data_IF_451981231790
#
_entry.id   IF_451981231790
#
_cell.length_a   1.000
_cell.length_b   1.000
_cell.length_c   1.000
_cell.angle_alpha   90.00
_cell.angle_beta   90.00
_cell.angle_gamma   90.00
#
_symmetry.space_group_name_H-M   'P 1'
#
loop_
_entity.id
_entity.type
_entity.pdbx_description
1 polymer ?
#
# COMPACT_ATOMS: atom_id res chain seq x y z
N UNK A 1 8.68 0.03 -22.55
CA UNK A 1 8.58 0.55 -21.86
C UNK A 1 8.43 0.54 -20.43
N UNK A 2 8.98 1.32 -19.68
CA UNK A 2 9.19 1.24 -17.78
C UNK A 2 7.39 1.51 -18.02
N UNK A 3 7.01 -0.14 -16.92
CA UNK A 3 5.87 0.03 -15.99
C UNK A 3 6.17 0.49 -14.71
N UNK A 4 4.85 1.28 -14.46
CA UNK A 4 4.85 2.01 -12.92
C UNK A 4 3.51 1.42 -12.25
N UNK A 5 3.66 0.69 -11.11
CA UNK A 5 2.75 0.41 -10.08
C UNK A 5 2.90 1.06 -8.64
N UNK A 6 1.33 1.15 -8.80
CA UNK A 6 1.33 1.99 -7.00
C UNK A 6 0.95 0.37 -6.29
N UNK A 7 0.96 0.11 -4.87
CA UNK A 7 0.86 -1.06 -4.30
C UNK A 7 0.67 -0.62 -2.75
N UNK A 8 -0.77 -0.97 -2.43
CA UNK A 8 -1.23 -0.37 -0.65
C UNK A 8 -0.92 -1.43 -0.14
N UNK A 9 -0.26 -1.94 1.11
CA UNK A 9 -0.14 -2.77 2.01
C UNK A 9 0.64 -3.36 1.71
N UNK A 10 2.04 -2.72 1.15
CA UNK A 10 2.96 -3.69 0.28
C UNK A 10 3.79 -4.37 1.29
N UNK A 11 3.92 -3.91 2.80
CA UNK A 11 4.48 -4.30 3.90
C UNK A 11 4.12 -5.10 4.79
N UNK A 12 2.60 -5.81 3.75
CA UNK A 12 2.13 -7.39 4.83
C UNK A 12 3.01 -8.52 4.21
N UNK A 13 2.35 -9.53 4.76
CA UNK A 13 3.14 -10.79 4.39
C UNK A 13 2.56 -10.96 2.69
N UNK A 14 1.11 -10.42 2.10
CA UNK A 14 0.72 -10.78 0.93
C UNK A 14 1.60 -10.02 -0.41
N UNK A 15 1.73 -8.85 0.03
CA UNK A 15 2.23 -7.44 -0.43
C UNK A 15 3.66 -7.48 -0.47
N UNK A 16 4.35 -8.06 0.73
CA UNK A 16 5.17 -8.02 0.58
C UNK A 16 6.30 -9.18 -0.18
N UNK A 17 5.47 -10.11 -0.72
CA UNK A 17 6.34 -10.93 -1.68
C UNK A 17 5.52 -10.94 -2.87
N UNK A 18 4.60 -10.14 -3.18
CA UNK A 18 4.15 -9.49 -4.70
C UNK A 18 4.82 -8.13 -5.17
N UNK A 19 5.50 -7.77 -4.14
CA UNK A 19 6.47 -6.32 -4.21
C UNK A 19 7.72 -7.31 -4.76
N UNK A 20 8.36 -7.80 -4.08
CA UNK A 20 9.89 -9.04 -4.22
C UNK A 20 9.60 -9.01 -5.67
N UNK A 21 8.37 -10.35 -6.31
CA UNK A 21 8.14 -10.54 -7.40
C UNK A 21 8.06 -9.76 -8.14
N UNK A 22 7.50 -8.51 -8.59
CA UNK A 22 7.86 -7.20 -9.21
C UNK A 22 8.89 -7.12 -9.73
N UNK A 23 9.65 -6.68 -8.61
CA UNK A 23 11.25 -5.89 -8.54
C UNK A 23 12.19 -6.76 -9.02
N UNK A 24 11.83 -8.23 -9.51
CA UNK A 24 12.44 -8.88 -10.03
C UNK A 24 12.91 -8.61 -11.52
N UNK A 25 11.86 -8.01 -12.36
CA UNK A 25 11.69 -7.19 -13.42
C UNK A 25 12.43 -5.45 -13.65
N UNK A 26 13.49 -5.22 -13.72
CA UNK A 26 14.21 -3.77 -13.66
C UNK A 26 13.26 -2.89 -14.75
N UNK A 27 12.39 -3.74 -15.73
CA UNK A 27 11.47 -2.41 -16.64
C UNK A 27 9.93 -2.15 -15.73
N UNK A 28 10.07 -2.33 -14.30
CA UNK A 28 9.14 -1.75 -12.97
C UNK A 28 9.27 -0.96 -12.50
N UNK A 29 8.79 0.35 -12.11
CA UNK A 29 8.99 1.06 -11.29
C UNK A 29 7.77 0.91 -10.15
N UNK A 30 8.02 0.75 -9.12
CA UNK A 30 6.97 0.23 -8.21
C UNK A 30 7.27 1.33 -6.99
N UNK A 31 6.43 1.45 -6.04
CA UNK A 31 5.97 2.97 -4.92
C UNK A 31 4.55 1.74 -4.41
N UNK A 32 5.36 1.40 -3.04
CA UNK A 32 4.71 1.24 -2.02
C UNK A 32 3.92 2.25 -0.95
N UNK A 33 2.66 2.14 -0.72
CA UNK A 33 2.28 2.92 0.23
C UNK A 33 1.61 1.80 1.43
N UNK A 34 2.06 2.28 2.47
CA UNK A 34 2.22 1.25 3.88
C UNK A 34 1.80 1.61 5.16
N UNK A 35 1.43 1.95 5.86
CA UNK A 35 1.02 2.93 7.31
C UNK A 35 1.46 1.77 8.35
N UNK A 36 2.51 1.04 7.86
CA UNK A 36 3.38 0.12 8.71
C UNK A 36 3.05 0.00 10.23
N UNK A 37 1.88 -1.06 9.76
CA UNK A 37 1.22 -1.73 11.44
C UNK A 37 2.13 -2.84 11.61
N UNK A 38 1.79 -3.53 13.12
CA UNK A 38 2.30 -4.54 13.34
C UNK A 38 2.91 -5.69 12.72
N UNK A 39 2.28 -5.74 11.60
CA UNK A 39 2.69 -6.80 10.10
C UNK A 39 3.44 -6.89 9.24
N UNK A 40 3.98 -5.39 9.35
CA UNK A 40 5.03 -5.26 8.47
C UNK A 40 5.92 -5.32 8.91
N UNK A 41 7.36 -5.74 7.74
CA UNK A 41 8.74 -6.31 7.74
C UNK A 41 9.29 -5.31 7.34
N UNK A 42 9.59 -4.17 8.38
CA UNK A 42 10.59 -3.05 7.54
C UNK A 42 12.13 -3.56 7.78
N UNK A 43 12.82 -4.64 8.04
CA UNK A 43 14.26 -4.89 7.60
C UNK A 43 13.83 -5.11 5.87
N UNK A 44 13.31 -5.67 5.71
CA UNK A 44 12.68 -6.50 4.19
C UNK A 44 12.93 -5.19 3.47
N UNK A 45 11.78 -4.35 4.18
CA UNK A 45 11.64 -2.85 3.07
C UNK A 45 13.02 -1.56 3.19
N UNK A 46 13.78 -2.28 3.79
CA UNK A 46 14.99 -1.44 4.44
C UNK A 46 16.23 -2.05 3.15
N UNK A 47 16.05 -3.28 2.53
CA UNK A 47 16.87 -3.78 1.40
C UNK A 47 16.29 -3.60 0.32
N UNK A 48 15.13 -3.55 0.00
CA UNK A 48 14.29 -2.97 -0.88
C UNK A 48 14.71 -1.45 -1.14
N UNK A 49 14.42 -0.83 -0.19
CA UNK A 49 14.86 0.95 -0.39
C UNK A 49 16.21 0.64 -1.24
N UNK A 50 17.23 -0.10 -1.41
CA UNK A 50 18.36 0.66 -2.03
C UNK A 50 18.43 0.42 -3.35
N UNK A 51 17.34 -0.20 -3.94
CA UNK A 51 16.59 -0.50 -5.14
C UNK A 51 16.33 0.77 -6.22
N UNK A 52 17.51 1.49 -6.86
CA UNK A 52 16.60 2.78 -7.97
C UNK A 52 15.36 2.56 -8.53
N UNK A 53 14.65 1.68 -8.59
CA UNK A 53 13.44 1.71 -9.26
C UNK A 53 12.34 0.91 -8.52
N UNK A 54 12.54 1.29 -6.84
CA UNK A 54 11.79 1.01 -5.76
C UNK A 54 11.45 2.74 -5.06
N UNK A 55 10.60 2.91 -4.40
CA UNK A 55 9.73 3.56 -3.95
C UNK A 55 9.25 3.67 -3.04
N UNK A 56 8.90 3.71 -1.13
CA UNK A 56 8.11 3.44 -0.52
C UNK A 56 7.48 4.67 0.48
N UNK A 57 6.64 4.87 0.45
CA UNK A 57 5.58 6.20 0.96
C UNK A 57 4.89 5.16 2.37
N UNK A 58 5.21 5.72 3.58
CA UNK A 58 4.29 5.91 4.93
C UNK A 58 3.23 6.91 5.05
N UNK A 59 2.32 6.00 4.59
CA UNK A 59 1.02 6.48 5.12
C UNK A 59 -0.44 5.99 5.07
N UNK A 60 -1.51 6.36 5.79
CA UNK A 60 -2.85 5.51 6.03
C UNK A 60 -3.74 6.21 4.85
N UNK A 61 -4.10 4.87 3.90
CA UNK A 61 -5.17 4.79 3.17
C UNK A 61 -6.48 5.51 3.21
N UNK A 62 -6.77 5.61 4.62
CA UNK A 62 -7.80 6.31 4.95
C UNK A 62 -7.78 8.41 4.68
N UNK A 63 -6.05 8.46 5.00
CA UNK A 63 -6.08 10.39 4.97
C UNK A 63 -5.72 10.78 3.89
N UNK A 64 -6.73 11.27 2.84
CA UNK A 64 -6.70 11.31 1.68
C UNK A 64 -5.38 12.31 0.93
N UNK A 65 -5.16 13.67 2.72
CA UNK A 65 -3.89 14.40 2.28
C UNK A 65 -2.41 12.82 2.89
N UNK A 66 -2.51 12.01 2.78
CA UNK A 66 -1.14 11.58 2.75
C UNK A 66 -1.41 10.31 1.23
N UNK A 67 -2.18 9.74 0.73
CA UNK A 67 -2.90 9.50 -0.52
C UNK A 67 -1.92 10.33 -1.56
N UNK A 68 -2.37 11.68 -1.47
CA UNK A 68 -1.89 12.62 -2.12
C UNK A 68 -0.35 12.57 -2.58
N UNK A 69 0.42 12.43 -1.47
CA UNK A 69 1.77 12.30 -1.93
C UNK A 69 2.14 10.65 -2.60
N UNK A 70 1.42 9.97 -2.70
CA UNK A 70 1.78 8.63 -3.47
C UNK A 70 1.05 9.10 -5.03
N UNK A 71 0.53 9.90 -5.28
CA UNK A 71 -0.57 9.94 -6.66
C UNK A 71 0.47 11.53 -7.25
N UNK A 72 1.20 11.34 -6.89
CA UNK A 72 2.53 12.84 -7.58
C UNK A 72 2.82 12.23 -8.87
N UNK A 73 2.54 11.05 -9.58
CA UNK A 73 3.01 10.57 -10.88
C UNK A 73 1.41 9.61 -11.35
N UNK A 74 1.39 9.27 -12.76
CA UNK A 74 0.40 8.30 -12.76
C UNK A 74 1.03 6.84 -13.07
N UNK A 75 0.42 6.49 -12.53
CA UNK A 75 0.82 4.37 -12.39
C UNK A 75 0.03 4.35 -13.52
N UNK A 76 0.15 3.01 -14.28
CA UNK A 76 -0.36 2.07 -15.11
C UNK A 76 -1.21 0.93 -14.26
N UNK A 77 -1.27 0.71 -13.03
CA UNK A 77 -1.91 -0.02 -12.52
C UNK A 77 -1.71 0.27 -10.89
N UNK A 78 -2.92 -0.20 -10.03
CA UNK A 78 -2.75 0.28 -8.91
C UNK A 78 -3.31 -1.33 -7.89
N UNK A 79 -2.40 -1.82 -6.92
CA UNK A 79 -2.73 -3.61 -6.48
C UNK A 79 -3.02 -2.70 -5.27
N UNK A 80 -4.15 -3.30 -4.34
CA UNK A 80 -4.89 -2.60 -3.72
C UNK A 80 -4.51 -4.31 -1.76
N UNK A 81 -3.53 -4.34 -1.69
CA UNK A 81 -3.50 -5.01 -0.39
C UNK A 81 -3.52 -5.09 1.17
N UNK A 82 -3.96 -3.53 0.88
CA UNK A 82 -4.37 -2.73 2.26
C UNK A 82 -5.45 -3.09 3.21
N UNK A 83 -5.49 -4.08 4.09
CA UNK A 83 -7.11 -4.31 4.97
C UNK A 83 -6.50 -4.45 6.19
N UNK A 84 -7.36 -4.33 7.36
CA UNK A 84 -7.26 -4.29 8.19
C UNK A 84 -7.77 -6.27 8.58
N UNK A 85 -6.72 -7.22 8.57
CA UNK A 85 -6.97 -8.82 8.77
C UNK A 85 -7.05 -9.37 10.13
N UNK A 86 -7.33 -9.00 10.77
CA UNK A 86 -7.24 -9.06 12.43
C UNK A 86 -8.65 -9.73 12.77
N UNK A 87 -8.32 -11.06 12.66
CA UNK A 87 -9.73 -11.63 13.27
C UNK A 87 -9.86 -11.60 14.46
N UNK A 88 -9.05 -10.99 15.57
CA UNK A 88 -9.21 -11.41 16.91
C UNK A 88 -9.35 -9.83 17.42
N UNK A 89 -9.50 -8.96 16.62
CA UNK A 89 -9.89 -7.86 16.97
C UNK A 89 -11.77 -7.37 16.76
N UNK A 90 -12.31 -8.31 15.79
CA UNK A 90 -13.91 -8.50 15.74
C UNK A 90 -14.90 -9.12 16.68
N UNK A 91 -13.86 -9.73 17.74
CA UNK A 91 -14.71 -9.77 19.38
C UNK A 91 -14.67 -8.74 20.23
N UNK A 92 -13.34 -8.14 20.45
CA UNK A 92 -13.19 -7.00 21.89
C UNK A 92 -14.08 -5.30 21.12
N UNK A 93 -13.70 -5.26 20.01
CA UNK A 93 -14.37 -4.16 19.56
C UNK A 93 -14.59 -3.64 18.63
N UNK A 94 -15.63 -3.28 17.66
CA UNK A 94 -16.33 -3.52 16.07
C UNK A 94 -15.98 -2.13 15.43
N UNK A 95 -14.84 -0.78 16.10
CA UNK A 95 -14.96 0.36 15.84
C UNK A 95 -13.82 0.52 14.68
N UNK A 96 -12.80 -0.29 14.89
CA UNK A 96 -12.16 0.14 14.08
C UNK A 96 -12.21 -0.84 12.29
N UNK A 97 -13.23 -1.56 12.37
CA UNK A 97 -14.02 -2.33 11.31
C UNK A 97 -14.56 -1.34 10.15
N UNK A 98 -15.48 -0.28 11.10
CA UNK A 98 -16.08 0.26 9.98
C UNK A 98 -15.60 1.73 9.74
N UNK A 99 -14.29 2.27 10.46
CA UNK A 99 -13.25 3.63 10.16
C UNK A 99 -13.18 3.23 8.84
N UNK A 100 -12.67 2.50 7.80
CA UNK A 100 -12.34 2.76 6.87
C UNK A 100 -13.12 2.58 5.65
N UNK A 101 -14.13 4.05 6.11
CA UNK A 101 -15.35 4.87 5.24
C UNK A 101 -14.31 5.19 4.29
N UNK A 102 -13.85 5.11 3.11
CA UNK A 102 -13.55 5.88 1.86
C UNK A 102 -14.91 6.31 1.37
N UNK A 103 -14.44 7.97 1.63
CA UNK A 103 -15.73 8.93 1.13
C UNK A 103 -16.39 9.04 0.14
N UNK A 104 -16.56 7.98 -0.77
CA UNK A 104 -17.30 8.16 -2.48
C UNK A 104 -18.52 8.23 -1.85
N UNK A 105 -18.92 9.25 -1.69
CA UNK A 105 -20.56 9.23 -2.39
C UNK A 105 -20.06 10.15 -3.80
N UNK A 106 -20.85 9.21 -4.53
CA UNK A 106 -20.94 9.88 -5.97
C UNK A 106 -22.18 10.62 -5.90
N UNK A 107 -21.81 11.79 -6.29
CA UNK A 107 -23.06 12.57 -6.65
C UNK A 107 -22.93 12.92 -8.15
N UNK A 108 -24.27 12.36 -8.60
CA UNK A 108 -24.08 12.76 -10.29
C UNK A 108 -24.90 14.06 -9.83
N UNK A 109 -24.21 15.24 -10.31
CA UNK A 109 -25.65 16.47 -10.99
C UNK A 109 -24.41 16.93 -11.53
#
# INVERSE_FOLDING_TARGET
MTKSYLITGGAGFIGLNFVKLLLQDTNVRLTVFDKLTYASHPDEMDELLKLSHFRFIQGDITLQHELDQAFDEVYDAIIHFAAESHVDRSIESAEPFYSNKCPWNVSYA
#
